data_IF_227694007416
#
_entry.id   IF_227694007416
#
_cell.length_a   1.000
_cell.length_b   1.000
_cell.length_c   1.000
_cell.angle_alpha   90.00
_cell.angle_beta   90.00
_cell.angle_gamma   90.00
#
_symmetry.space_group_name_H-M   'P 1'
#
loop_
_entity.id
_entity.type
_entity.pdbx_description
1 polymer ?
#
# COMPACT_ATOMS: atom_id res chain seq x y z
N UNK A 1 -32.81 -29.69 11.55
CA UNK A 1 -33.05 -30.07 10.80
C UNK A 1 -34.12 -29.12 10.06
N UNK A 2 -33.69 -28.33 8.95
CA UNK A 2 -33.95 -27.16 8.21
C UNK A 2 -36.11 -27.60 8.20
N UNK A 3 -36.24 -25.88 8.41
CA UNK A 3 -37.34 -25.85 8.46
C UNK A 3 -38.38 -25.75 7.23
N UNK A 4 -39.70 -25.63 6.52
CA UNK A 4 -41.02 -26.00 5.79
C UNK A 4 -41.20 -24.44 5.79
N UNK A 5 -41.21 -24.56 4.28
CA UNK A 5 -41.72 -23.69 3.39
C UNK A 5 -43.15 -23.33 3.81
N UNK A 6 -43.80 -21.91 3.39
CA UNK A 6 -45.27 -21.99 3.33
C UNK A 6 -45.03 -21.48 1.75
N UNK A 7 -46.72 -21.73 1.34
CA UNK A 7 -46.70 -21.65 -0.30
C UNK A 7 -47.25 -19.87 -0.77
N UNK A 8 -47.70 -20.13 -2.08
CA UNK A 8 -49.11 -19.41 -2.72
C UNK A 8 -49.05 -19.17 -4.01
N UNK A 9 -50.23 -19.83 -5.16
CA UNK A 9 -51.26 -19.50 -5.57
C UNK A 9 -50.84 -18.88 -7.35
N UNK A 10 -50.98 -19.92 -8.50
CA UNK A 10 -52.47 -20.10 -8.48
C UNK A 10 -53.17 -18.39 -9.54
N UNK A 11 -53.40 -19.11 -10.50
CA UNK A 11 -53.47 -18.41 -12.14
C UNK A 11 -55.07 -17.25 -12.36
N UNK A 12 -54.96 -16.24 -13.43
CA UNK A 12 -56.34 -15.90 -13.56
C UNK A 12 -56.81 -14.56 -13.44
N UNK A 13 -58.03 -13.75 -14.02
CA UNK A 13 -58.62 -14.13 -15.43
C UNK A 13 -58.75 -12.58 -15.99
N UNK A 14 -58.40 -12.69 -17.49
CA UNK A 14 -59.11 -11.99 -18.71
C UNK A 14 -59.97 -10.71 -18.65
N UNK A 15 -59.80 -10.27 -19.91
CA UNK A 15 -60.70 -9.36 -20.54
C UNK A 15 -60.97 -7.67 -20.62
N UNK A 16 -61.38 -6.98 -21.84
CA UNK A 16 -62.43 -7.15 -22.71
C UNK A 16 -62.18 -6.37 -23.94
N UNK A 17 -63.19 -7.38 -24.88
CA UNK A 17 -62.66 -7.03 -26.16
C UNK A 17 -63.69 -5.96 -26.98
N UNK A 18 -63.37 -5.26 -27.77
CA UNK A 18 -64.27 -4.45 -29.19
C UNK A 18 -63.33 -3.59 -30.03
N UNK A 19 -64.05 -3.81 -31.14
CA UNK A 19 -64.41 -4.41 -32.73
C UNK A 19 -64.81 -3.28 -33.78
N UNK A 20 -64.25 -3.70 -35.04
CA UNK A 20 -65.55 -3.52 -36.26
C UNK A 20 -64.24 -3.71 -37.51
N UNK A 21 -64.63 -3.98 -38.70
CA UNK A 21 -66.34 -4.34 -39.28
C UNK A 21 -66.14 -4.56 -40.61
N UNK A 22 -66.80 -5.55 -41.22
CA UNK A 22 -66.81 -6.26 -42.48
C UNK A 22 -67.20 -5.99 -44.10
N UNK A 23 -66.85 -6.18 -44.96
CA UNK A 23 -67.29 -6.29 -45.78
C UNK A 23 -66.21 -7.19 -47.04
N UNK A 24 -66.20 -7.63 -48.22
CA UNK A 24 -67.60 -8.58 -48.28
C UNK A 24 -66.92 -9.67 -49.53
N UNK A 25 -66.95 -10.89 -49.27
CA UNK A 25 -66.80 -11.85 -50.28
C UNK A 25 -67.74 -13.14 -49.93
N UNK A 26 -68.90 -13.07 -51.14
CA UNK A 26 -69.63 -14.39 -51.37
C UNK A 26 -69.24 -15.19 -52.86
N UNK A 27 -69.08 -15.96 -52.77
CA UNK A 27 -69.84 -17.68 -51.77
C UNK A 27 -69.14 -18.39 -52.23
N UNK A 28 -68.75 -19.26 -51.29
CA UNK A 28 -68.63 -20.63 -51.33
C UNK A 28 -67.30 -21.61 -51.06
N UNK A 29 -66.36 -21.95 -49.96
CA UNK A 29 -65.76 -22.56 -49.50
C UNK A 29 -65.89 -24.35 -49.39
N UNK A 30 -64.59 -25.18 -48.94
CA UNK A 30 -63.68 -24.72 -48.12
C UNK A 30 -62.85 -25.60 -47.68
N UNK A 31 -61.26 -25.43 -47.34
CA UNK A 31 -60.19 -26.27 -46.60
C UNK A 31 -58.90 -26.83 -47.13
N UNK A 32 -57.74 -26.54 -46.36
CA UNK A 32 -56.81 -26.39 -45.46
C UNK A 32 -55.65 -27.04 -45.83
N UNK A 33 -54.46 -26.37 -46.26
CA UNK A 33 -53.37 -25.84 -45.24
C UNK A 33 -52.26 -25.99 -45.80
N UNK A 34 -50.96 -24.83 -45.48
CA UNK A 34 -49.61 -25.04 -46.19
C UNK A 34 -48.67 -25.32 -45.20
N UNK A 35 -48.10 -26.18 -44.94
CA UNK A 35 -46.59 -26.06 -44.45
C UNK A 35 -45.70 -24.76 -44.61
N UNK A 36 -44.99 -24.31 -43.61
CA UNK A 36 -44.03 -23.86 -43.86
C UNK A 36 -43.42 -22.93 -42.03
N UNK A 37 -42.97 -23.47 -41.22
CA UNK A 37 -42.15 -22.35 -40.31
C UNK A 37 -41.78 -20.76 -40.71
N UNK A 38 -41.58 -20.16 -39.95
CA UNK A 38 -40.71 -18.58 -40.48
C UNK A 38 -39.11 -19.20 -39.38
N UNK A 39 -38.19 -18.69 -40.64
CA UNK A 39 -36.83 -18.95 -40.69
C UNK A 39 -36.61 -18.18 -38.64
N UNK A 40 -34.86 -18.99 -38.13
CA UNK A 40 -34.84 -18.70 -36.77
C UNK A 40 -34.08 -17.17 -37.22
N UNK A 41 -34.63 -16.12 -36.32
CA UNK A 41 -33.53 -14.75 -36.19
C UNK A 41 -32.14 -15.08 -35.55
N UNK A 42 -31.21 -14.52 -35.45
CA UNK A 42 -29.88 -15.10 -35.37
C UNK A 42 -29.65 -13.91 -34.18
N UNK A 43 -29.70 -15.06 -32.77
CA UNK A 43 -28.94 -14.10 -31.47
C UNK A 43 -27.87 -13.57 -31.57
N UNK A 44 -27.86 -12.32 -31.43
CA UNK A 44 -26.19 -11.79 -31.28
C UNK A 44 -25.50 -12.19 -29.95
N UNK A 45 -24.84 -13.08 -29.70
CA UNK A 45 -24.09 -13.53 -28.95
C UNK A 45 -23.09 -12.50 -28.34
N UNK A 46 -23.48 -11.99 -27.14
CA UNK A 46 -22.02 -11.24 -26.88
C UNK A 46 -20.72 -11.83 -26.30
N UNK A 47 -20.01 -11.29 -27.46
CA UNK A 47 -18.85 -11.74 -27.51
C UNK A 47 -18.03 -11.23 -26.51
N UNK A 48 -17.85 -12.46 -24.82
CA UNK A 48 -17.20 -11.69 -23.88
C UNK A 48 -15.00 -11.78 -23.73
N UNK A 49 -15.24 -12.07 -25.34
CA UNK A 49 -13.26 -11.90 -25.78
C UNK A 49 -12.59 -9.88 -25.47
N UNK A 50 -13.60 -8.94 -25.20
CA UNK A 50 -12.83 -7.94 -25.00
C UNK A 50 -12.80 -7.88 -23.30
N UNK A 51 -13.57 -8.48 -22.94
CA UNK A 51 -13.53 -8.62 -21.34
C UNK A 51 -12.71 -9.49 -21.02
N UNK A 52 -12.35 -10.32 -21.26
CA UNK A 52 -10.94 -11.64 -21.10
C UNK A 52 -9.53 -10.41 -21.57
N UNK A 53 -9.92 -9.98 -23.03
CA UNK A 53 -8.67 -9.53 -23.47
C UNK A 53 -8.43 -7.89 -22.61
N UNK A 54 -9.18 -7.23 -21.52
CA UNK A 54 -9.24 -6.15 -20.76
C UNK A 54 -8.63 -6.75 -19.12
N UNK A 55 -8.82 -7.57 -19.04
CA UNK A 55 -8.07 -8.51 -17.83
C UNK A 55 -7.00 -9.38 -17.50
N UNK A 56 -6.44 -9.61 -19.13
CA UNK A 56 -5.31 -10.31 -19.77
C UNK A 56 -4.13 -9.13 -20.02
N UNK A 57 -4.59 -7.78 -20.60
CA UNK A 57 -4.16 -6.23 -19.88
C UNK A 57 -3.62 -5.74 -18.91
N UNK A 58 -4.84 -5.73 -18.56
CA UNK A 58 -4.22 -5.77 -16.84
C UNK A 58 -3.59 -6.40 -16.10
N UNK A 59 -3.68 -7.69 -16.04
CA UNK A 59 -2.86 -8.67 -15.81
C UNK A 59 -1.15 -8.50 -15.95
N UNK A 60 -1.06 -8.25 -17.25
CA UNK A 60 0.49 -7.87 -17.96
C UNK A 60 0.60 -6.71 -17.87
N UNK A 61 -0.20 -5.56 -17.47
CA UNK A 61 0.94 -3.64 -16.67
C UNK A 61 1.10 -4.58 -15.00
N UNK A 62 0.07 -5.36 -14.90
CA UNK A 62 0.39 -5.65 -13.01
C UNK A 62 1.73 -5.96 -13.10
N UNK A 63 1.95 -7.33 -13.59
CA UNK A 63 3.09 -8.20 -14.22
C UNK A 63 4.35 -7.12 -14.80
N UNK A 64 3.93 -6.16 -15.66
CA UNK A 64 5.43 -5.23 -16.08
C UNK A 64 5.93 -4.08 -15.09
N UNK A 65 4.86 -3.76 -14.16
CA UNK A 65 4.86 -2.51 -13.20
C UNK A 65 5.77 -2.95 -11.88
N UNK A 66 5.32 -5.05 -11.41
CA UNK A 66 6.17 -5.43 -10.54
C UNK A 66 7.10 -5.93 -11.30
N UNK A 67 7.60 -6.43 -12.35
CA UNK A 67 8.94 -6.49 -12.99
C UNK A 67 9.95 -5.64 -12.88
N UNK A 68 9.27 -4.46 -13.45
CA UNK A 68 10.30 -3.14 -13.38
C UNK A 68 10.58 -2.66 -12.09
N UNK A 69 9.59 -2.91 -10.58
CA UNK A 69 10.50 -2.61 -9.56
C UNK A 69 11.39 -3.75 -9.11
N UNK A 70 11.15 -4.90 -9.62
CA UNK A 70 12.20 -6.05 -8.94
C UNK A 70 13.26 -5.92 -9.98
N UNK A 71 13.15 -5.06 -11.14
CA UNK A 71 14.54 -4.93 -11.94
C UNK A 71 15.44 -3.84 -11.14
N UNK A 72 14.45 -3.04 -10.92
CA UNK A 72 14.64 -1.49 -10.34
C UNK A 72 16.20 -2.05 -8.96
N UNK A 73 15.46 -3.00 -8.37
CA UNK A 73 15.83 -3.64 -6.94
C UNK A 73 16.73 -5.40 -7.05
N UNK A 74 17.10 -5.35 -8.24
CA UNK A 74 17.91 -6.43 -8.35
C UNK A 74 19.07 -6.75 -8.75
N UNK A 75 19.82 -6.57 -8.00
CA UNK A 75 21.50 -6.96 -8.00
C UNK A 75 21.44 -7.31 -6.42
N UNK A 76 21.08 -8.51 -6.46
CA UNK A 76 21.95 -9.56 -5.01
C UNK A 76 20.97 -10.47 -5.00
N UNK A 77 20.50 -11.57 -5.04
CA UNK A 77 20.34 -13.02 -4.81
C UNK A 77 21.85 -13.99 -4.31
N UNK A 78 21.87 -13.38 -3.15
CA UNK A 78 22.41 -14.02 -1.89
C UNK A 78 21.85 -13.70 -0.68
N UNK A 79 21.24 -14.97 -0.27
CA UNK A 79 20.61 -14.68 1.16
C UNK A 79 20.35 -13.86 1.97
N UNK A 80 18.92 -13.87 2.03
CA UNK A 80 18.42 -13.28 2.95
C UNK A 80 18.94 -12.88 4.74
N UNK A 81 19.63 -12.07 4.55
CA UNK A 81 20.05 -11.72 5.91
C UNK A 81 20.17 -9.80 5.59
N UNK A 82 19.66 -9.25 6.28
CA UNK A 82 19.28 -7.98 6.06
C UNK A 82 21.28 -7.28 6.13
N UNK A 83 21.70 -7.72 5.08
CA UNK A 83 23.16 -7.33 4.95
C UNK A 83 23.08 -5.52 5.10
N UNK A 84 24.19 -5.24 6.54
CA UNK A 84 24.63 -3.96 6.46
C UNK A 84 24.98 -3.21 5.59
N UNK A 85 24.42 -2.89 4.24
CA UNK A 85 24.77 -2.49 3.00
C UNK A 85 24.51 -1.02 3.13
N UNK A 86 24.83 -0.01 2.30
CA UNK A 86 24.83 1.64 2.40
C UNK A 86 23.17 1.84 2.20
N UNK A 87 23.12 1.49 1.28
CA UNK A 87 21.07 1.74 1.14
C UNK A 87 20.32 0.97 1.66
N UNK A 88 20.72 0.14 2.32
CA UNK A 88 19.74 -0.46 3.30
C UNK A 88 19.94 0.44 4.65
N UNK A 89 21.06 0.41 5.22
CA UNK A 89 21.50 1.96 6.33
C UNK A 89 20.77 3.19 6.24
N UNK A 90 20.76 3.32 5.04
CA UNK A 90 19.93 4.80 4.44
C UNK A 90 19.01 4.79 4.51
N UNK A 91 18.32 3.66 4.11
CA UNK A 91 16.69 2.94 4.20
C UNK A 91 16.34 3.53 5.75
N UNK A 92 17.09 2.18 6.84
CA UNK A 92 16.65 2.30 7.76
C UNK A 92 16.78 3.36 8.86
N UNK A 93 17.74 4.43 8.59
CA UNK A 93 18.20 5.71 9.19
C UNK A 93 16.59 6.84 8.66
N UNK A 94 16.41 6.56 7.52
CA UNK A 94 15.03 7.56 7.05
C UNK A 94 14.32 6.80 7.80
N UNK A 95 13.55 5.94 7.46
CA UNK A 95 12.22 5.71 7.72
C UNK A 95 12.37 5.72 9.62
N UNK A 96 13.14 5.92 10.18
CA UNK A 96 13.54 6.06 11.83
C UNK A 96 13.44 7.80 11.84
N UNK A 97 13.60 8.42 11.31
CA UNK A 97 13.79 9.94 10.72
C UNK A 97 12.42 10.15 10.77
N UNK A 98 11.97 9.85 9.87
CA UNK A 98 10.52 9.81 9.43
C UNK A 98 9.02 9.86 10.65
N UNK A 99 9.65 8.49 11.17
CA UNK A 99 9.11 8.11 12.18
C UNK A 99 8.45 9.24 13.08
N UNK A 100 9.78 10.02 13.72
CA UNK A 100 9.85 10.88 14.79
C UNK A 100 9.56 12.10 14.24
N UNK A 101 9.61 12.57 12.89
CA UNK A 101 8.83 13.71 12.36
C UNK A 101 7.31 13.75 12.40
N UNK A 102 6.73 12.08 11.81
CA UNK A 102 5.48 11.74 12.00
C UNK A 102 4.70 11.64 13.63
N UNK A 103 5.31 11.51 14.49
CA UNK A 103 5.09 11.15 15.69
C UNK A 103 4.84 9.84 15.45
N UNK A 104 5.40 8.72 14.92
CA UNK A 104 4.99 7.28 14.66
C UNK A 104 5.70 7.02 16.43
N UNK A 105 5.16 6.94 17.33
CA UNK A 105 5.58 6.18 19.04
C UNK A 105 6.33 4.40 18.46
N UNK A 106 5.23 3.89 17.92
CA UNK A 106 5.66 2.20 18.06
C UNK A 106 6.44 2.16 17.01
N UNK A 107 6.65 2.81 15.66
CA UNK A 107 7.91 2.55 15.24
C UNK A 107 8.94 3.26 15.57
N UNK A 108 9.65 4.17 16.36
CA UNK A 108 10.25 4.94 17.10
C UNK A 108 10.54 4.09 18.31
N UNK A 109 9.68 3.20 18.85
CA UNK A 109 10.14 2.21 20.02
C UNK A 109 10.43 1.18 19.46
N UNK A 110 9.91 0.66 18.19
CA UNK A 110 10.74 -0.46 17.66
C UNK A 110 12.18 -0.14 17.61
N UNK A 111 12.37 0.53 16.67
CA UNK A 111 13.84 1.03 16.65
C UNK A 111 14.65 0.98 18.08
N UNK A 112 14.50 1.72 18.94
CA UNK A 112 15.00 2.21 20.10
C UNK A 112 15.28 1.29 20.82
N UNK A 113 14.14 -0.25 20.94
CA UNK A 113 14.10 -0.78 21.83
C UNK A 113 14.62 -2.00 20.43
N UNK A 114 15.43 -2.03 19.38
CA UNK A 114 16.50 -3.23 18.68
C UNK A 114 15.73 -4.22 18.88
N UNK A 115 14.55 -4.11 18.59
CA UNK A 115 13.56 -5.50 18.07
C UNK A 115 12.67 -6.66 18.94
N UNK A 116 13.25 -5.73 20.47
CA UNK A 116 12.35 -6.25 22.18
C UNK A 116 11.08 -5.97 21.69
N UNK A 117 11.05 -4.91 21.00
CA UNK A 117 9.12 -4.12 21.58
C UNK A 117 8.62 -4.99 21.39
N UNK A 118 8.52 -5.93 20.35
CA UNK A 118 6.96 -6.93 20.32
C UNK A 118 7.15 -8.50 21.41
N UNK A 119 8.44 -8.86 22.32
CA UNK A 119 8.55 -9.35 23.52
C UNK A 119 8.25 -8.72 24.59
N UNK A 120 8.71 -7.45 24.69
CA UNK A 120 8.00 -6.90 25.84
C UNK A 120 6.13 -6.73 26.25
N UNK A 121 6.48 -7.36 27.34
CA UNK A 121 4.97 -7.63 28.17
C UNK A 121 4.11 -6.10 28.18
N UNK A 122 4.68 -5.00 28.75
CA UNK A 122 4.85 -3.60 29.38
C UNK A 122 5.68 -2.72 28.52
N UNK A 123 4.57 -2.01 27.22
CA UNK A 123 4.83 -0.95 26.52
C UNK A 123 4.76 0.38 26.73
N UNK A 124 3.71 0.57 27.95
CA UNK A 124 3.22 1.76 27.86
C UNK A 124 4.84 3.28 28.56
N UNK A 125 5.44 1.88 28.77
CA UNK A 125 6.49 3.28 29.31
C UNK A 125 7.92 3.45 28.11
N UNK A 126 8.00 2.63 27.24
CA UNK A 126 8.72 2.38 26.06
C UNK A 126 7.63 3.44 25.11
N UNK A 127 6.83 3.43 24.87
CA UNK A 127 6.35 4.22 23.50
C UNK A 127 5.97 5.95 24.36
N UNK A 128 5.96 5.77 25.71
CA UNK A 128 5.61 7.54 26.34
C UNK A 128 7.48 7.85 25.71
N UNK A 129 8.16 7.02 26.14
CA UNK A 129 10.02 7.54 25.84
C UNK A 129 10.12 8.01 24.22
N UNK A 130 9.30 6.92 23.61
CA UNK A 130 9.07 7.01 22.03
C UNK A 130 8.58 8.56 21.93
N UNK A 131 7.26 8.66 22.47
CA UNK A 131 6.82 10.15 22.09
C UNK A 131 7.47 11.52 22.52
N UNK A 132 8.13 11.23 23.40
CA UNK A 132 9.06 12.33 24.08
C UNK A 132 10.18 12.73 23.00
N UNK A 133 10.91 11.57 22.60
CA UNK A 133 11.45 11.86 21.42
C UNK A 133 11.46 12.33 20.22
N UNK A 134 10.03 11.70 19.93
CA UNK A 134 9.73 12.06 18.68
C UNK A 134 8.97 13.99 18.65
N UNK A 135 8.58 14.17 19.79
CA UNK A 135 8.17 15.53 20.36
C UNK A 135 9.41 16.33 20.24
N UNK A 136 10.47 16.03 21.04
CA UNK A 136 11.61 17.17 21.05
C UNK A 136 12.22 17.07 19.50
N UNK A 137 12.16 15.89 18.72
CA UNK A 137 12.83 16.02 17.35
C UNK A 137 11.73 17.45 16.45
N UNK A 138 10.30 17.23 16.77
CA UNK A 138 9.89 17.87 16.05
C UNK A 138 9.44 19.25 16.31
N UNK A 139 9.98 19.73 17.88
CA UNK A 139 10.28 21.42 18.60
C UNK A 139 11.50 21.02 18.10
N UNK A 140 12.12 21.00 17.17
CA UNK A 140 13.73 21.18 16.54
C UNK A 140 13.81 21.36 14.96
N UNK A 141 12.71 20.58 14.40
CA UNK A 141 12.92 20.09 13.31
C UNK A 141 11.70 19.71 12.64
N UNK A 142 10.83 20.12 11.50
CA UNK A 142 10.22 19.98 10.79
C UNK A 142 10.11 18.83 10.11
N UNK A 143 11.71 18.43 9.23
CA UNK A 143 11.53 17.24 8.29
C UNK A 143 13.04 17.13 8.79
N UNK A 144 13.72 15.95 8.07
CA UNK A 144 14.87 15.40 8.26
C UNK A 144 15.11 14.66 6.94
N UNK A 145 16.24 14.47 6.48
CA UNK A 145 16.32 13.70 5.26
C UNK A 145 17.87 13.33 4.74
N UNK A 146 18.14 12.14 4.94
CA UNK A 146 19.44 11.33 5.09
C UNK A 146 20.38 11.90 3.82
N UNK A 147 21.17 12.65 3.42
CA UNK A 147 21.95 12.96 2.55
C UNK A 147 22.95 12.02 2.24
N UNK A 148 23.66 11.66 3.22
CA UNK A 148 25.27 10.89 2.49
C UNK A 148 25.30 10.15 3.94
N UNK A 149 25.82 8.75 3.27
CA UNK A 149 26.39 8.07 4.44
C UNK A 149 28.13 8.14 4.82
N UNK A 150 28.55 8.97 5.87
CA UNK A 150 29.81 9.77 6.03
C UNK A 150 31.14 8.57 6.15
N UNK A 151 30.49 7.63 7.48
CA UNK A 151 31.37 6.43 7.62
C UNK A 151 30.73 5.22 8.28
N UNK A 152 30.84 4.62 7.89
CA UNK A 152 30.56 2.84 8.58
C UNK A 152 31.32 2.64 9.69
N UNK A 153 31.15 2.27 10.50
CA UNK A 153 32.11 1.06 11.71
C UNK A 153 31.30 -0.32 11.83
N UNK A 154 31.85 -1.55 11.86
CA UNK A 154 30.94 -2.79 11.64
C UNK A 154 31.92 -3.55 13.28
N UNK A 155 31.28 -3.22 14.19
CA UNK A 155 31.97 -3.75 15.73
C UNK A 155 31.56 -5.74 15.34
N UNK A 156 30.57 -5.71 14.24
CA UNK A 156 30.18 -7.34 14.29
C UNK A 156 29.60 -7.34 12.93
N UNK A 157 29.04 -8.45 12.26
CA UNK A 157 27.99 -8.64 11.02
C UNK A 157 26.65 -8.33 11.22
N UNK A 158 26.34 -8.21 12.47
CA UNK A 158 24.76 -7.64 12.52
C UNK A 158 24.66 -6.45 13.10
N UNK A 159 26.12 -5.63 13.86
CA UNK A 159 25.90 -4.22 14.16
C UNK A 159 27.19 -3.29 13.89
N UNK A 160 26.56 -1.83 13.14
CA UNK A 160 27.13 -1.44 12.49
C UNK A 160 27.06 0.03 13.62
N UNK A 161 28.09 1.14 13.58
CA UNK A 161 28.07 2.21 14.31
C UNK A 161 28.50 3.19 12.80
N UNK A 162 27.28 3.94 12.34
CA UNK A 162 27.10 4.93 10.96
C UNK A 162 27.24 6.20 12.02
N UNK A 163 28.08 7.25 11.42
CA UNK A 163 27.90 8.69 10.99
C UNK A 163 27.27 8.99 9.41
N UNK A 164 26.66 9.79 9.77
CA UNK A 164 26.04 10.33 8.36
C UNK A 164 25.71 11.93 8.63
N UNK A 165 25.37 11.97 7.20
CA UNK A 165 24.84 13.71 7.30
C UNK A 165 23.87 13.68 6.54
N UNK A 166 22.42 14.35 7.42
CA UNK A 166 21.40 14.57 6.71
C UNK A 166 20.82 16.44 6.94
N UNK A 167 19.85 16.59 5.83
CA UNK A 167 19.40 17.40 5.58
C UNK A 167 17.96 17.44 6.44
N UNK A 168 18.33 18.75 7.32
CA UNK A 168 17.09 19.01 8.16
C UNK A 168 16.00 20.65 7.64
N UNK A 169 14.87 20.43 7.91
CA UNK A 169 14.13 22.21 8.28
C UNK A 169 14.03 22.30 9.59
N UNK A 170 14.75 23.72 10.20
CA UNK A 170 13.92 23.76 11.67
C UNK A 170 12.38 23.62 11.85
N UNK A 171 11.91 24.04 12.87
CA UNK A 171 10.54 23.46 13.23
C UNK A 171 10.43 25.20 13.51
N UNK A 172 9.25 25.55 12.84
CA UNK A 172 8.93 26.76 13.11
C UNK A 172 9.02 27.65 14.35
N UNK A 173 9.40 29.05 14.31
CA UNK A 173 9.16 29.43 15.72
C UNK A 173 10.71 29.00 16.64
N UNK A 174 11.72 28.40 15.99
CA UNK A 174 12.93 28.17 16.72
C UNK A 174 13.89 29.52 16.10
N UNK A 175 13.87 30.52 16.33
CA UNK A 175 14.59 31.90 16.57
C UNK A 175 14.65 32.45 14.89
N UNK A 176 14.30 33.32 14.79
CA UNK A 176 14.62 34.36 13.75
C UNK A 176 15.23 33.83 12.58
N UNK A 177 14.25 33.82 11.03
CA UNK A 177 14.54 33.64 9.86
C UNK A 177 16.29 33.42 9.47
N UNK A 178 15.97 31.56 9.60
CA UNK A 178 16.81 30.93 9.10
C UNK A 178 16.14 29.89 8.27
N UNK A 179 16.30 30.20 6.75
CA UNK A 179 15.07 29.67 5.75
C UNK A 179 16.36 28.92 5.11
N UNK A 180 17.49 28.46 5.67
CA UNK A 180 18.16 27.74 5.45
C UNK A 180 18.15 26.43 6.01
N UNK A 181 18.18 25.93 5.00
CA UNK A 181 17.45 23.91 5.14
C UNK A 181 19.07 23.48 5.76
N UNK A 182 19.52 22.94 7.14
CA UNK A 182 21.31 22.84 7.48
C UNK A 182 21.09 21.84 6.99
N UNK A 183 22.59 21.12 6.84
CA UNK A 183 23.12 20.15 7.31
C UNK A 183 23.38 19.83 8.35
N UNK A 184 23.22 18.44 8.82
CA UNK A 184 23.82 18.02 10.37
C UNK A 184 24.47 16.63 10.36
N UNK A 185 25.04 16.52 10.60
CA UNK A 185 26.07 14.85 11.06
C UNK A 185 25.11 14.41 12.18
N UNK A 186 24.52 13.24 12.13
CA UNK A 186 24.50 12.43 13.51
C UNK A 186 25.34 10.78 13.17
N UNK A 187 25.37 10.09 14.62
CA UNK A 187 25.78 8.82 14.97
C UNK A 187 24.51 8.05 14.88
N UNK A 188 24.34 6.93 14.51
CA UNK A 188 22.95 6.13 14.10
C UNK A 188 24.05 4.31 14.68
N UNK A 189 23.64 4.35 15.82
CA UNK A 189 23.87 2.94 15.80
C UNK A 189 22.64 1.49 15.44
N UNK A 190 23.26 1.05 14.18
CA UNK A 190 22.63 -0.43 13.95
C UNK A 190 22.40 -1.55 14.16
N UNK A 191 21.49 -2.36 14.38
CA UNK A 191 21.79 -3.97 14.52
C UNK A 191 20.79 -3.86 13.48
N UNK A 192 21.09 -5.49 12.69
CA UNK A 192 20.19 -6.41 12.06
C UNK A 192 19.94 -7.33 12.36
N UNK A 193 18.34 -7.00 12.45
CA UNK A 193 18.17 -8.60 13.19
C UNK A 193 16.71 -8.74 12.22
N UNK A 194 16.22 -10.47 12.61
CA UNK A 194 15.37 -10.74 11.66
C UNK A 194 14.93 -10.13 10.19
N UNK A 195 15.55 -9.97 9.64
CA UNK A 195 15.96 -9.53 8.02
C UNK A 195 15.41 -7.84 7.99
N UNK A 196 15.69 -7.22 9.15
CA UNK A 196 15.09 -5.57 9.46
C UNK A 196 16.81 -5.35 9.88
N UNK A 197 16.75 -3.62 9.68
CA UNK A 197 17.62 -2.99 10.13
C UNK A 197 17.16 -2.14 11.46
N UNK A 198 17.67 -1.70 12.62
CA UNK A 198 17.32 -1.00 13.53
C UNK A 198 17.91 0.09 14.02
N UNK A 199 17.61 1.30 13.85
CA UNK A 199 18.22 2.24 14.70
C UNK A 199 18.21 2.15 16.57
N UNK A 200 18.97 1.33 16.85
CA UNK A 200 18.82 1.01 18.40
C UNK A 200 19.14 2.39 18.92
N UNK A 201 20.47 3.40 18.35
CA UNK A 201 20.31 4.94 19.27
C UNK A 201 20.79 5.67 17.72
N UNK A 202 20.03 6.71 18.48
CA UNK A 202 20.29 7.88 17.57
C UNK A 202 21.04 9.27 18.26
N UNK A 203 22.15 9.88 18.19
CA UNK A 203 23.09 11.35 18.57
C UNK A 203 23.35 12.08 17.33
N UNK A 204 22.67 13.13 17.48
CA UNK A 204 22.61 14.38 16.35
C UNK A 204 24.17 14.83 16.84
N UNK A 205 24.96 15.20 16.19
CA UNK A 205 25.87 16.08 16.18
C UNK A 205 25.90 17.39 15.70
N UNK A 206 25.17 18.14 16.88
CA UNK A 206 25.18 19.85 16.36
C UNK A 206 26.46 20.16 16.20
N UNK A 207 26.27 20.87 14.78
CA UNK A 207 27.64 21.85 14.05
C UNK A 207 27.64 22.71 15.06
N UNK A 208 28.13 23.37 15.71
CA UNK A 208 28.53 24.34 16.90
C UNK A 208 28.84 24.18 18.15
N UNK A 209 29.94 23.67 18.26
CA UNK A 209 30.64 23.88 20.15
C UNK A 209 32.02 23.11 19.84
N UNK A 210 32.79 23.84 19.19
CA UNK A 210 34.31 24.11 19.78
C UNK A 210 34.79 25.68 18.90
#
# INVERSE_FOLDING_TARGET
MTGPYPPEYGAGPTGPQMYAQPFPYAENAPAAYPDALPPPVPYRKKRRWPIVAAVVLAIAVIAAVVAAIAMTGGSDETSRSAALNEGSIKAAIQEYLDALTNGDAETVARHTLCGLFDAVKEKRADLALARLSGDAFRKQYSSAEVTSIDKVVMPSPHQAQVLFTMRVTPAGGSRRDRTDTAEQQAVAQLLAQDNQILVCSYLPRTAGQY
#
